data_IF_246721511364
#
_entry.id   IF_246721511364
#
_cell.length_a   1.000
_cell.length_b   1.000
_cell.length_c   1.000
_cell.angle_alpha   90.00
_cell.angle_beta   90.00
_cell.angle_gamma   90.00
#
_symmetry.space_group_name_H-M   'P 1'
#
loop_
_entity.id
_entity.type
_entity.pdbx_description
1 polymer ?
#
# COMPACT_ATOMS: atom_id res chain seq x y z
N UNK A 1 4.76 29.67 -28.54
CA UNK A 1 5.13 27.96 -28.38
C UNK A 1 4.10 27.50 -27.01
N UNK A 2 4.07 28.33 -25.75
CA UNK A 2 4.13 27.88 -24.50
C UNK A 2 2.15 27.12 -24.60
N UNK A 3 0.97 28.37 -25.25
CA UNK A 3 -0.41 28.01 -25.51
C UNK A 3 -0.38 26.48 -25.81
N UNK A 4 0.36 25.75 -26.90
CA UNK A 4 -0.15 24.92 -27.80
C UNK A 4 -0.08 23.91 -27.43
N UNK A 5 1.16 23.69 -25.89
CA UNK A 5 0.99 21.86 -25.40
C UNK A 5 -0.30 21.94 -24.15
N UNK A 6 -0.63 22.97 -23.77
CA UNK A 6 -2.09 23.04 -22.40
C UNK A 6 -2.73 22.74 -23.82
N UNK A 7 -3.34 22.96 -24.62
CA UNK A 7 -4.24 22.98 -25.52
C UNK A 7 -4.68 21.42 -25.76
N UNK A 8 -3.32 20.87 -26.38
CA UNK A 8 -3.23 18.91 -26.76
C UNK A 8 -3.48 18.31 -25.48
N UNK A 9 -3.14 18.51 -24.23
CA UNK A 9 -3.19 18.19 -22.97
C UNK A 9 -4.67 18.35 -22.60
N UNK A 10 -5.46 19.49 -22.83
CA UNK A 10 -6.70 19.76 -22.76
C UNK A 10 -7.75 19.17 -23.81
N UNK A 11 -7.25 18.42 -24.90
CA UNK A 11 -8.12 17.73 -26.32
C UNK A 11 -7.85 16.09 -25.45
N UNK A 12 -6.72 16.02 -25.15
CA UNK A 12 -6.31 14.27 -24.38
C UNK A 12 -7.82 14.26 -23.45
N UNK A 13 -7.54 14.88 -22.00
CA UNK A 13 -8.31 14.70 -20.90
C UNK A 13 -9.51 15.29 -20.98
N UNK A 14 -9.89 16.72 -21.46
CA UNK A 14 -10.54 17.80 -20.70
C UNK A 14 -10.39 18.87 -20.00
N UNK A 15 -10.41 19.94 -20.39
CA UNK A 15 -9.99 21.21 -20.14
C UNK A 15 -9.85 21.29 -18.18
N UNK A 16 -11.15 20.82 -17.79
CA UNK A 16 -11.48 20.57 -16.42
C UNK A 16 -10.63 19.54 -15.32
N UNK A 17 -9.56 18.91 -16.70
CA UNK A 17 -8.68 18.02 -15.76
C UNK A 17 -7.04 18.45 -15.96
N UNK A 18 -7.12 19.52 -16.30
CA UNK A 18 -6.21 20.35 -16.31
C UNK A 18 -5.86 21.27 -15.47
N UNK A 19 -5.32 21.04 -13.83
CA UNK A 19 -5.59 21.90 -12.93
C UNK A 19 -4.08 22.93 -13.20
N UNK A 20 -4.37 24.62 -13.64
CA UNK A 20 -3.15 25.43 -13.63
C UNK A 20 -3.03 26.32 -12.70
N UNK A 21 -4.19 26.68 -11.97
CA UNK A 21 -4.36 27.71 -11.12
C UNK A 21 -3.35 26.98 -9.60
N UNK A 22 -2.85 28.29 -8.57
CA UNK A 22 -2.29 27.69 -7.59
C UNK A 22 -3.20 26.78 -6.60
N UNK A 23 -4.54 27.23 -6.26
CA UNK A 23 -5.02 26.74 -5.62
C UNK A 23 -5.58 25.30 -5.83
N UNK A 24 -6.22 24.92 -7.48
CA UNK A 24 -6.34 23.51 -7.23
C UNK A 24 -4.65 22.69 -7.08
N UNK A 25 -3.99 23.41 -7.51
CA UNK A 25 -2.41 22.79 -7.70
C UNK A 25 -2.23 22.49 -5.96
N UNK A 26 -2.58 22.86 -5.33
CA UNK A 26 -1.79 23.42 -3.79
C UNK A 26 -2.19 21.81 -2.97
N UNK A 27 -2.77 20.86 -3.17
CA UNK A 27 -2.97 19.73 -2.41
C UNK A 27 -2.13 18.44 -2.88
N UNK A 28 -1.86 18.95 -4.45
CA UNK A 28 -0.34 17.91 -5.19
C UNK A 28 0.74 18.31 -4.62
N UNK A 29 0.92 19.34 -4.30
CA UNK A 29 2.44 20.22 -4.42
C UNK A 29 2.98 19.83 -3.20
N UNK A 30 2.39 20.01 -2.09
CA UNK A 30 2.36 19.62 -0.62
C UNK A 30 1.94 18.34 -0.21
N UNK A 31 3.10 17.62 0.52
CA UNK A 31 3.21 16.19 0.96
C UNK A 31 2.59 16.53 2.70
N UNK A 32 2.46 15.09 2.84
CA UNK A 32 1.75 15.33 4.50
C UNK A 32 2.41 15.81 5.56
N UNK A 33 4.28 15.79 5.68
CA UNK A 33 4.76 16.67 6.74
C UNK A 33 4.92 17.90 6.10
N UNK A 34 4.92 18.01 4.89
CA UNK A 34 5.20 19.76 4.48
C UNK A 34 6.78 19.47 4.69
N UNK A 35 7.60 18.37 4.49
CA UNK A 35 8.95 18.98 4.26
C UNK A 35 9.54 19.09 2.61
N UNK A 36 8.52 18.89 1.96
CA UNK A 36 9.00 18.62 0.08
C UNK A 36 8.05 19.86 -0.25
N UNK A 37 8.05 21.20 -0.15
CA UNK A 37 7.56 21.66 -0.96
C UNK A 37 7.49 21.90 -2.38
N UNK A 38 6.88 21.64 -3.46
CA UNK A 38 6.56 21.37 -4.45
C UNK A 38 6.52 22.39 -5.90
N UNK A 39 6.55 22.17 -6.71
CA UNK A 39 6.39 23.02 -8.30
C UNK A 39 6.36 22.45 -9.48
N UNK A 40 5.08 23.10 -9.91
CA UNK A 40 4.32 22.16 -11.25
C UNK A 40 3.85 23.03 -12.31
N UNK A 41 4.19 22.82 -13.29
CA UNK A 41 3.17 23.52 -14.38
C UNK A 41 1.70 23.75 -14.17
N UNK A 42 1.34 22.16 -14.34
CA UNK A 42 -0.07 21.60 -14.17
C UNK A 42 -0.10 20.24 -13.42
N UNK A 43 -1.07 20.19 -13.08
CA UNK A 43 -1.84 18.94 -12.42
C UNK A 43 -2.45 17.82 -13.30
N UNK A 44 -2.48 16.94 -14.03
CA UNK A 44 -3.13 16.49 -14.99
C UNK A 44 -3.84 14.79 -14.51
N UNK A 45 -5.24 14.96 -14.32
CA UNK A 45 -5.95 13.96 -14.25
C UNK A 45 -6.88 12.85 -14.95
N UNK A 46 -6.02 12.12 -15.82
CA UNK A 46 -6.68 10.82 -16.59
C UNK A 46 -7.31 10.20 -15.99
N UNK A 47 -8.47 10.19 -16.78
CA UNK A 47 -9.19 8.78 -16.24
C UNK A 47 -9.04 7.24 -16.59
N UNK A 48 -8.28 7.22 -17.35
CA UNK A 48 -7.91 5.72 -18.41
C UNK A 48 -6.30 4.94 -18.76
N UNK A 49 -6.26 4.48 -18.96
CA UNK A 49 -4.81 4.29 -19.28
C UNK A 49 -4.39 4.78 -21.06
N UNK A 50 -5.34 4.43 -21.92
CA UNK A 50 -5.61 5.12 -23.10
C UNK A 50 -4.74 7.14 -22.85
N UNK A 51 -5.82 7.68 -21.84
CA UNK A 51 -5.35 8.77 -21.78
C UNK A 51 -3.92 9.02 -21.80
N UNK A 52 -3.64 8.42 -20.21
CA UNK A 52 -2.35 8.14 -19.59
C UNK A 52 -1.03 7.89 -20.84
N UNK A 53 -1.39 6.66 -21.41
CA UNK A 53 -0.47 6.66 -22.43
C UNK A 53 -0.54 7.88 -23.71
N UNK A 54 -1.34 8.70 -24.14
CA UNK A 54 -1.66 9.29 -24.61
C UNK A 54 -0.70 10.97 -24.40
N UNK A 55 -0.84 11.68 -23.06
CA UNK A 55 -0.30 12.01 -22.17
C UNK A 55 1.37 11.75 -22.26
N UNK A 56 1.80 10.30 -21.91
CA UNK A 56 3.21 10.00 -22.05
C UNK A 56 3.79 10.30 -23.49
N UNK A 57 3.40 9.94 -24.42
CA UNK A 57 3.50 10.28 -25.95
C UNK A 57 3.67 11.41 -26.18
N UNK A 58 2.81 12.29 -25.85
CA UNK A 58 3.15 13.92 -25.94
C UNK A 58 4.55 14.49 -25.39
N UNK A 59 4.71 13.82 -24.12
CA UNK A 59 5.55 14.34 -22.98
C UNK A 59 7.37 13.85 -24.05
N UNK A 60 6.68 12.17 -24.29
CA UNK A 60 8.42 12.23 -24.86
C UNK A 60 9.05 12.53 -26.00
N UNK A 61 7.72 12.92 -26.84
CA UNK A 61 8.14 13.74 -28.24
C UNK A 61 8.45 14.77 -27.87
N UNK A 62 8.50 15.55 -26.62
CA UNK A 62 8.82 16.99 -26.47
C UNK A 62 9.95 16.95 -25.06
N UNK A 63 10.33 15.96 -25.04
CA UNK A 63 10.91 15.77 -23.53
C UNK A 63 10.75 16.52 -22.41
N UNK A 64 9.65 15.97 -21.99
CA UNK A 64 9.07 16.96 -21.10
C UNK A 64 8.95 16.18 -19.90
N UNK A 65 9.28 16.51 -18.74
CA UNK A 65 9.34 15.70 -17.61
C UNK A 65 8.26 15.20 -17.06
N UNK A 66 7.94 14.52 -15.77
CA UNK A 66 6.53 14.04 -15.64
C UNK A 66 6.43 13.18 -14.22
N UNK A 67 6.02 13.67 -13.30
CA UNK A 67 5.35 13.25 -12.37
C UNK A 67 4.87 12.26 -11.83
N UNK A 68 4.76 10.83 -11.63
CA UNK A 68 3.14 10.18 -11.26
C UNK A 68 2.70 10.45 -10.07
N UNK A 69 1.84 10.24 -9.72
CA UNK A 69 1.52 10.48 -8.36
C UNK A 69 -0.17 9.63 -7.68
N UNK A 70 0.13 9.23 -6.77
CA UNK A 70 -0.97 7.95 -6.05
C UNK A 70 -1.54 9.13 -4.82
N UNK A 71 -1.97 8.56 -4.03
CA UNK A 71 -2.74 9.12 -2.80
C UNK A 71 -2.22 10.48 -2.50
N UNK A 72 -0.72 10.74 -2.73
CA UNK A 72 0.11 11.66 -2.41
C UNK A 72 0.95 11.16 -0.26
N UNK A 73 0.74 10.13 -0.20
CA UNK A 73 1.50 9.57 1.20
C UNK A 73 2.82 9.61 1.19
N UNK A 74 3.35 9.54 0.40
CA UNK A 74 4.96 9.45 0.14
C UNK A 74 5.54 9.94 1.28
N UNK A 75 6.45 9.58 2.34
CA UNK A 75 7.37 10.53 3.07
C UNK A 75 8.62 10.84 2.53
N UNK A 76 9.04 10.65 1.51
CA UNK A 76 10.47 10.48 1.15
C UNK A 76 10.88 11.43 -0.23
N UNK A 77 9.89 12.38 -0.91
CA UNK A 77 9.06 13.14 -1.61
C UNK A 77 9.25 12.86 -2.93
N UNK A 78 9.09 11.49 -3.43
CA UNK A 78 9.49 10.78 -4.75
C UNK A 78 8.32 11.21 -5.34
N UNK A 79 6.87 11.43 -4.80
CA UNK A 79 5.98 12.20 -5.98
C UNK A 79 5.88 13.80 -6.54
N UNK A 80 6.74 13.93 -5.38
CA UNK A 80 6.43 15.92 -5.75
C UNK A 80 7.57 16.20 -6.88
N UNK A 81 7.14 17.32 -7.47
CA UNK A 81 8.45 17.40 -8.43
C UNK A 81 8.81 19.15 -7.97
N UNK A 82 9.69 19.38 -8.31
CA UNK A 82 10.26 20.83 -8.05
C UNK A 82 10.37 22.20 -8.84
N UNK A 83 10.09 21.78 -10.21
CA UNK A 83 10.13 22.48 -11.58
C UNK A 83 8.57 22.95 -11.74
N UNK A 84 8.64 24.11 -11.81
CA UNK A 84 7.33 24.67 -12.75
C UNK A 84 7.59 24.65 -13.95
N UNK A 85 8.09 23.91 -14.70
CA UNK A 85 7.92 23.43 -16.37
C UNK A 85 7.27 22.42 -15.96
N UNK A 86 7.70 21.33 -15.07
CA UNK A 86 7.29 19.88 -15.17
C UNK A 86 5.83 19.87 -14.77
N UNK A 87 5.37 18.56 -15.26
CA UNK A 87 3.97 18.55 -14.89
C UNK A 87 3.34 17.04 -13.63
N UNK A 88 2.79 17.36 -13.13
CA UNK A 88 2.05 16.01 -12.05
C UNK A 88 0.82 14.82 -12.85
N UNK A 89 1.29 14.01 -13.41
CA UNK A 89 -0.28 12.87 -13.59
C UNK A 89 -0.81 12.28 -12.32
N UNK A 90 -1.71 13.14 -11.85
CA UNK A 90 -3.08 12.14 -10.73
C UNK A 90 -3.44 11.63 -10.93
N UNK A 91 -3.23 10.06 -10.76
CA UNK A 91 -4.72 8.51 -10.74
C UNK A 91 -5.88 8.80 -10.06
N UNK A 92 -5.91 9.57 -9.46
CA UNK A 92 -6.99 9.67 -8.30
C UNK A 92 -8.61 9.74 -9.15
N UNK A 93 -8.42 10.01 -10.23
CA UNK A 93 -9.72 9.82 -11.10
C UNK A 93 -9.82 8.00 -12.04
N UNK A 94 -8.57 6.98 -11.83
CA UNK A 94 -8.72 6.11 -12.10
C UNK A 94 -9.08 5.15 -11.30
N UNK A 95 -10.12 4.86 -10.30
CA UNK A 95 -10.32 4.22 -9.32
C UNK A 95 -11.58 3.65 -9.30
N UNK A 96 -12.12 2.51 -10.43
CA UNK A 96 -12.72 1.40 -10.96
C UNK A 96 -12.05 0.08 -10.07
N UNK A 97 -13.09 -0.54 -10.12
CA UNK A 97 -13.60 -1.88 -9.86
C UNK A 97 -13.14 -2.59 -11.37
N UNK A 98 -12.53 -3.11 -12.00
CA UNK A 98 -12.57 -3.49 -12.87
C UNK A 98 -13.01 -5.24 -13.34
N UNK A 99 -12.34 -5.64 -12.31
CA UNK A 99 -12.90 -7.27 -12.07
C UNK A 99 -13.31 -7.88 -10.61
N UNK A 100 -13.82 -8.72 -9.70
CA UNK A 100 -13.75 -9.01 -8.27
C UNK A 100 -14.02 -10.87 -8.87
N UNK A 101 -13.22 -11.90 -8.48
CA UNK A 101 -13.35 -13.14 -8.35
C UNK A 101 -13.41 -13.85 -7.48
N UNK A 102 -14.33 -14.24 -6.39
CA UNK A 102 -14.27 -14.91 -5.41
C UNK A 102 -13.76 -16.37 -5.39
N UNK A 103 -14.04 -17.07 -6.48
CA UNK A 103 -13.51 -18.42 -6.55
C UNK A 103 -12.23 -18.52 -6.80
N UNK A 104 -11.64 -17.64 -8.22
CA UNK A 104 -10.26 -17.76 -7.81
C UNK A 104 -9.18 -16.72 -6.93
N UNK A 105 -10.01 -15.97 -5.96
CA UNK A 105 -9.53 -15.05 -5.08
C UNK A 105 -8.56 -14.33 -5.79
N UNK A 106 -9.56 -13.35 -6.37
CA UNK A 106 -8.55 -12.20 -7.45
C UNK A 106 -9.58 -11.01 -7.41
N UNK A 107 -8.41 -9.79 -7.24
CA UNK A 107 -9.45 -8.53 -7.41
C UNK A 107 -8.50 -7.38 -8.78
N UNK A 108 -8.91 -7.23 -9.85
CA UNK A 108 -8.76 -6.53 -10.35
C UNK A 108 -9.15 -5.33 -10.53
N UNK A 109 -8.52 -4.07 -10.18
CA UNK A 109 -8.87 -2.78 -9.52
C UNK A 109 -7.69 -1.69 -10.13
N UNK A 110 -8.75 -0.63 -10.78
CA UNK A 110 -7.29 0.97 -11.45
C UNK A 110 -6.41 1.46 -10.21
N UNK A 111 -5.44 1.23 -10.46
CA UNK A 111 -4.19 2.07 -10.05
C UNK A 111 -4.85 3.31 -9.02
N UNK A 112 -5.46 4.27 -9.33
CA UNK A 112 -6.03 5.37 -8.06
C UNK A 112 -7.10 4.83 -6.91
N UNK A 113 -7.47 3.75 -7.54
CA UNK A 113 -8.40 3.48 -5.88
C UNK A 113 -7.80 3.19 -4.77
N UNK A 114 -8.58 3.53 -3.74
CA UNK A 114 -7.78 4.02 -2.59
C UNK A 114 -8.05 2.13 -1.49
N UNK A 115 -6.70 2.08 -0.88
CA UNK A 115 -6.90 1.31 -0.57
C UNK A 115 -8.45 1.01 0.52
N UNK A 116 -8.51 1.45 1.34
CA UNK A 116 -10.25 1.50 1.96
C UNK A 116 -11.09 1.09 0.97
N UNK A 117 -11.06 1.69 -0.10
CA UNK A 117 -11.97 0.96 -1.01
C UNK A 117 -11.75 -0.51 -1.55
N UNK A 118 -10.72 -0.83 -1.59
CA UNK A 118 -10.52 -2.00 -1.71
C UNK A 118 -10.86 -2.99 -0.37
N UNK A 119 -10.38 -2.80 0.28
CA UNK A 119 -10.83 -3.26 1.99
C UNK A 119 -12.55 -3.60 1.97
N UNK A 120 -13.44 -2.73 1.88
CA UNK A 120 -14.88 -2.37 1.65
C UNK A 120 -15.20 -3.18 0.47
N UNK A 121 -14.96 -3.71 -0.50
CA UNK A 121 -15.07 -4.66 -1.17
C UNK A 121 -14.90 -5.86 -1.01
N UNK A 122 -13.66 -6.14 -0.51
CA UNK A 122 -13.31 -7.47 0.06
C UNK A 122 -14.23 -8.07 1.12
N UNK A 123 -14.28 -6.91 2.16
CA UNK A 123 -15.47 -7.17 3.26
C UNK A 123 -16.42 -7.23 2.99
N UNK A 124 -17.06 -6.98 2.18
CA UNK A 124 -18.73 -7.15 1.54
C UNK A 124 -18.61 -8.65 0.73
N UNK A 125 -17.68 -9.00 0.61
CA UNK A 125 -17.54 -10.17 -0.21
C UNK A 125 -17.05 -11.59 0.38
N UNK A 126 -16.92 -11.10 1.86
CA UNK A 126 -16.49 -11.77 3.19
C UNK A 126 -14.79 -12.53 2.75
N UNK A 127 -14.08 -11.13 2.26
CA UNK A 127 -12.92 -11.23 2.05
C UNK A 127 -12.04 -10.59 2.17
N UNK A 128 -10.95 -11.11 2.05
CA UNK A 128 -9.54 -9.96 2.74
C UNK A 128 -8.72 -9.63 1.84
N UNK A 129 -8.48 -7.98 1.64
CA UNK A 129 -7.05 -7.63 1.19
C UNK A 129 -5.82 -7.48 1.94
N UNK A 130 -5.22 -8.60 2.42
CA UNK A 130 -4.39 -8.14 3.73
C UNK A 130 -3.00 -6.96 3.58
N UNK A 131 -3.39 -6.28 2.92
CA UNK A 131 -2.36 -4.71 3.19
C UNK A 131 -2.56 -3.72 4.06
N UNK A 132 -1.93 -3.39 4.85
CA UNK A 132 -2.54 -2.42 5.88
C UNK A 132 -1.52 -1.67 6.26
N UNK A 133 -2.27 -0.54 6.08
CA UNK A 133 -1.24 0.54 6.37
C UNK A 133 -2.07 1.72 7.40
N UNK A 134 -0.87 2.19 7.77
CA UNK A 134 -1.14 3.89 8.94
C UNK A 134 -1.98 4.77 7.81
N UNK A 135 -2.07 4.64 6.37
CA UNK A 135 -2.41 5.89 5.41
C UNK A 135 -3.40 5.19 4.39
N UNK A 136 -4.03 3.93 4.31
CA UNK A 136 -4.89 3.16 4.02
C UNK A 136 -6.21 4.12 3.85
N UNK A 137 -6.49 5.09 4.35
CA UNK A 137 -7.48 6.04 3.62
C UNK A 137 -7.22 7.09 2.86
N UNK A 138 -6.24 7.40 2.51
CA UNK A 138 -5.58 8.27 1.15
C UNK A 138 -4.71 7.75 0.46
N UNK A 139 -4.22 6.68 0.98
CA UNK A 139 -3.37 5.88 -0.49
C UNK A 139 -3.95 5.20 -1.38
N UNK A 140 -2.88 5.11 -2.55
CA UNK A 140 -4.25 4.56 -3.58
C UNK A 140 -3.10 3.27 -4.19
N UNK A 141 -3.66 1.87 -4.46
CA UNK A 141 -2.49 1.19 -4.44
C UNK A 141 -1.80 1.08 -5.49
N UNK A 142 -1.93 1.86 -6.77
CA UNK A 142 -0.75 2.08 -7.73
C UNK A 142 0.18 2.48 -6.58
N UNK A 143 -0.03 3.57 -6.10
CA UNK A 143 1.28 4.11 -4.72
C UNK A 143 2.00 3.33 -4.48
N UNK A 144 1.14 2.38 -3.90
CA UNK A 144 1.73 1.18 -2.91
C UNK A 144 2.06 -0.09 -3.58
N UNK A 145 1.63 -0.08 -4.77
CA UNK A 145 2.47 -1.03 -5.86
C UNK A 145 4.46 -0.90 -6.07
N UNK A 146 3.82 0.79 -6.42
CA UNK A 146 4.47 1.52 -7.33
C UNK A 146 6.45 1.36 -5.98
N UNK A 147 5.68 1.69 -4.92
CA UNK A 147 6.78 1.35 -3.74
C UNK A 147 7.06 0.41 -3.15
N UNK A 148 6.08 -1.02 -3.56
CA UNK A 148 6.54 -2.16 -2.93
C UNK A 148 5.82 -1.52 -1.73
N UNK A 149 4.94 -1.26 -0.82
CA UNK A 149 4.31 -0.74 0.57
C UNK A 149 4.42 -2.14 0.88
N UNK A 150 4.57 -2.54 2.60
CA UNK A 150 4.49 -3.06 2.98
C UNK A 150 3.93 -2.89 4.63
N UNK A 151 2.86 -4.04 5.35
CA UNK A 151 2.11 -3.55 6.48
C UNK A 151 2.60 -4.38 7.03
N UNK A 152 1.73 -4.59 8.37
CA UNK A 152 1.53 -4.32 9.74
C UNK A 152 1.34 -7.07 9.26
N UNK A 153 0.49 -6.79 8.10
CA UNK A 153 0.73 -8.24 7.89
C UNK A 153 1.61 -8.98 6.82
N UNK A 154 2.51 -8.40 6.98
CA UNK A 154 4.02 -8.55 5.52
C UNK A 154 4.32 -9.99 6.06
N UNK A 155 4.57 -10.32 7.78
CA UNK A 155 5.04 -11.40 8.39
C UNK A 155 4.19 -12.85 7.86
N UNK A 156 3.05 -12.91 7.23
CA UNK A 156 1.94 -13.86 6.68
C UNK A 156 1.71 -13.57 4.99
N UNK A 157 1.40 -12.67 4.79
CA UNK A 157 1.16 -12.81 3.49
C UNK A 157 1.97 -11.77 2.39
N UNK A 158 3.29 -11.50 3.06
CA UNK A 158 4.06 -10.60 2.49
C UNK A 158 3.84 -9.27 2.21
N UNK A 159 4.51 -8.29 1.03
CA UNK A 159 4.45 -7.23 0.94
C UNK A 159 3.49 -7.07 -0.62
N UNK A 160 3.36 -6.18 -0.92
CA UNK A 160 2.68 -5.84 -2.16
C UNK A 160 3.14 -6.38 -3.27
N UNK A 161 4.36 -6.90 -3.23
CA UNK A 161 4.90 -7.95 -4.52
C UNK A 161 4.53 -9.09 -4.40
N UNK A 162 4.26 -9.21 -3.31
CA UNK A 162 3.66 -10.75 -2.95
C UNK A 162 2.31 -11.03 -3.60
N UNK A 163 1.57 -10.16 -3.17
CA UNK A 163 0.50 -9.76 -3.00
C UNK A 163 -0.46 -9.75 -4.70
N UNK A 164 0.66 -8.93 -5.66
CA UNK A 164 0.50 -8.76 -7.07
C UNK A 164 0.72 -10.14 -7.98
N UNK A 165 -0.40 -10.21 -9.01
CA UNK A 165 -0.65 -11.33 -9.83
C UNK A 165 -0.42 -10.80 -11.23
N UNK A 166 -0.53 -9.41 -11.39
CA UNK A 166 -0.45 -8.85 -12.86
C UNK A 166 -0.67 -7.46 -12.68
N UNK A 167 -0.15 -6.64 -13.72
CA UNK A 167 -0.18 -5.33 -13.97
C UNK A 167 -0.63 -4.85 -14.99
N UNK A 168 -1.37 -3.28 -15.30
CA UNK A 168 -1.33 -3.07 -16.60
C UNK A 168 -0.26 -1.69 -16.41
N UNK A 169 0.63 -1.16 -17.29
CA UNK A 169 1.39 -0.16 -17.16
C UNK A 169 1.50 0.97 -18.27
N UNK A 170 1.49 1.91 -18.26
CA UNK A 170 2.21 2.64 -19.43
C UNK A 170 3.80 3.27 -19.54
N UNK A 171 4.52 2.79 -20.48
CA UNK A 171 5.95 3.29 -20.74
C UNK A 171 6.27 4.86 -21.01
N UNK A 172 7.29 5.05 -20.76
CA UNK A 172 7.34 6.92 -20.97
C UNK A 172 7.24 7.03 -22.64
N UNK A 173 7.43 6.24 -23.55
CA UNK A 173 7.21 6.37 -24.81
C UNK A 173 5.61 6.52 -25.22
N UNK A 174 4.77 5.93 -24.42
CA UNK A 174 2.85 5.93 -23.92
C UNK A 174 2.68 4.39 -24.75
N UNK A 175 3.63 3.21 -24.99
CA UNK A 175 3.10 2.05 -24.78
C UNK A 175 2.45 1.36 -23.91
N UNK A 176 1.53 0.49 -24.14
CA UNK A 176 1.03 -0.03 -23.42
C UNK A 176 1.71 -1.66 -22.83
N UNK A 177 1.78 -2.07 -22.11
CA UNK A 177 2.17 -3.66 -21.56
C UNK A 177 1.18 -3.73 -20.64
N UNK A 178 0.06 -4.62 -21.03
CA UNK A 178 -1.18 -5.66 -20.38
C UNK A 178 -0.78 -6.40 -19.85
N UNK A 179 -0.48 -6.91 -18.41
CA UNK A 179 -0.16 -8.17 -18.01
C UNK A 179 -0.54 -8.31 -16.75
N UNK A 180 -2.34 -8.02 -16.93
CA UNK A 180 -3.20 -8.61 -16.02
C UNK A 180 -3.90 -9.53 -16.27
N UNK A 181 -2.90 -10.92 -15.81
CA UNK A 181 -2.94 -12.23 -15.12
C UNK A 181 -3.50 -12.38 -13.95
N UNK A 182 -4.69 -13.18 -14.12
CA UNK A 182 -5.19 -13.79 -12.64
C UNK A 182 -4.84 -15.19 -11.90
N UNK A 183 -4.05 -15.86 -12.70
CA UNK A 183 -3.57 -16.88 -12.38
C UNK A 183 -2.35 -16.68 -11.36
N UNK A 184 -2.55 -18.06 -10.31
CA UNK A 184 -1.83 -18.21 -9.20
C UNK A 184 -0.63 -18.56 -9.43
N UNK A 185 -0.45 -19.68 -11.05
CA UNK A 185 0.61 -20.64 -11.33
C UNK A 185 1.03 -19.67 -12.78
N UNK A 186 2.02 -18.94 -12.85
CA UNK A 186 2.18 -18.68 -14.30
C UNK A 186 4.08 -18.56 -14.22
N UNK A 187 4.46 -19.55 -15.13
CA UNK A 187 5.13 -20.18 -15.16
C UNK A 187 5.72 -19.67 -16.82
N UNK A 188 5.43 -18.55 -17.19
CA UNK A 188 5.27 -18.33 -18.87
C UNK A 188 6.25 -17.33 -18.66
N UNK A 189 7.79 -17.29 -18.58
CA UNK A 189 8.86 -16.36 -19.09
C UNK A 189 9.36 -15.42 -17.97
N UNK A 190 9.39 -14.38 -18.06
CA UNK A 190 10.14 -13.35 -17.18
C UNK A 190 8.91 -12.74 -16.54
N UNK A 191 8.95 -12.85 -15.27
CA UNK A 191 8.35 -11.85 -14.41
C UNK A 191 8.13 -10.63 -14.15
N UNK A 192 7.72 -10.09 -15.42
CA UNK A 192 7.95 -8.26 -16.01
C UNK A 192 6.95 -7.51 -14.69
N UNK A 193 5.96 -8.03 -13.99
CA UNK A 193 5.73 -6.91 -12.98
C UNK A 193 6.54 -6.72 -12.10
N UNK A 194 7.51 -7.78 -11.72
CA UNK A 194 8.41 -7.58 -10.71
C UNK A 194 9.16 -6.27 -10.96
N UNK A 195 9.60 -5.82 -11.60
CA UNK A 195 10.02 -4.79 -12.73
C UNK A 195 9.62 -3.57 -11.84
N UNK A 196 8.35 -3.47 -12.18
CA UNK A 196 7.43 -2.61 -11.73
C UNK A 196 7.05 -1.65 -10.16
N UNK A 197 6.55 -3.13 -10.11
CA UNK A 197 6.49 -2.85 -7.96
C UNK A 197 7.78 -2.63 -7.83
N UNK A 198 7.52 -1.42 -6.92
CA UNK A 198 8.89 -0.74 -6.43
C UNK A 198 9.94 0.04 -6.91
N UNK A 199 9.32 0.29 -8.58
CA UNK A 199 10.48 1.01 -9.41
C UNK A 199 9.81 2.68 -8.97
N UNK A 200 8.71 2.85 -8.02
CA UNK A 200 8.31 4.37 -8.01
C UNK A 200 8.18 5.29 -9.09
N UNK A 201 7.38 4.35 -9.91
CA UNK A 201 7.37 5.55 -11.59
C UNK A 201 8.35 5.86 -12.07
N UNK A 202 9.56 5.20 -12.12
CA UNK A 202 10.90 5.71 -12.84
C UNK A 202 10.74 4.60 -14.05
N UNK A 203 10.19 3.59 -14.16
CA UNK A 203 9.83 2.50 -15.35
C UNK A 203 8.62 3.05 -16.15
N UNK A 204 7.80 3.58 -15.53
CA UNK A 204 6.14 3.26 -16.41
C UNK A 204 5.37 4.05 -15.02
N UNK A 205 3.83 4.01 -15.43
CA UNK A 205 3.14 4.41 -15.16
C UNK A 205 2.26 3.32 -14.71
N UNK A 206 1.72 2.92 -13.85
CA UNK A 206 1.13 1.58 -13.07
C UNK A 206 -0.58 2.21 -13.39
N UNK A 207 -1.43 1.63 -14.11
CA UNK A 207 -2.38 1.92 -14.25
C UNK A 207 -3.45 1.19 -13.92
N UNK A 208 -3.35 0.15 -13.96
CA UNK A 208 -4.36 -1.04 -12.94
C UNK A 208 -3.59 -2.73 -12.36
N UNK A 209 -4.06 -2.93 -11.84
CA UNK A 209 -3.75 -3.92 -10.86
C UNK A 209 -4.30 -5.07 -10.65
N UNK A 210 -3.66 -6.45 -10.91
CA UNK A 210 -5.00 -7.70 -10.36
C UNK A 210 -3.70 -8.20 -9.25
N UNK A 211 -4.78 -8.79 -8.23
CA UNK A 211 -4.04 -8.26 -6.86
C UNK A 211 -4.92 -10.37 -5.88
N UNK A 212 -4.14 -10.23 -5.51
CA UNK A 212 -4.53 -11.29 -4.30
C UNK A 212 -5.23 -11.41 -3.51
N UNK A 213 -6.69 -12.08 -3.29
CA UNK A 213 -7.78 -11.52 -1.85
C UNK A 213 -7.56 -12.96 -0.96
N UNK A 214 -7.57 -13.11 0.28
CA UNK A 214 -8.01 -14.22 0.63
C UNK A 214 -9.35 -14.21 1.94
N UNK A 215 -9.32 -15.58 2.09
CA UNK A 215 -10.87 -15.40 2.73
C UNK A 215 -10.57 -14.90 3.90
N UNK A 216 -11.14 -14.34 4.09
CA UNK A 216 -11.60 -13.35 5.29
C UNK A 216 -11.37 -14.25 6.54
N UNK A 217 -10.36 -13.71 7.59
CA UNK A 217 -10.44 -14.69 9.24
C UNK A 217 -11.84 -14.21 9.68
N UNK A 218 -12.52 -15.69 10.41
CA UNK A 218 -13.49 -15.60 11.33
C UNK A 218 -12.79 -15.30 12.88
N UNK A 219 -12.09 -15.19 13.20
CA UNK A 219 -11.58 -14.16 14.31
C UNK A 219 -10.15 -13.81 14.40
N UNK A 220 -10.02 -12.77 14.79
CA UNK A 220 -9.21 -12.31 15.28
C UNK A 220 -8.31 -12.01 16.41
N UNK A 221 -6.96 -12.58 16.93
CA UNK A 221 -6.73 -12.44 18.85
C UNK A 221 -5.48 -11.57 18.84
N UNK A 222 -5.55 -10.09 19.45
CA UNK A 222 -4.98 -9.82 19.29
C UNK A 222 -3.84 -9.48 20.78
N UNK A 223 -2.64 -9.88 21.00
CA UNK A 223 -2.24 -9.51 22.26
C UNK A 223 -0.63 -8.63 22.24
N UNK A 224 -0.76 -7.95 23.27
CA UNK A 224 0.57 -7.22 23.61
C UNK A 224 1.17 -7.52 24.80
N UNK A 225 2.46 -7.59 24.73
CA UNK A 225 3.57 -8.28 25.31
C UNK A 225 4.80 -7.83 25.84
N UNK A 226 5.27 -7.70 26.64
CA UNK A 226 6.88 -7.40 26.88
C UNK A 226 8.15 -8.43 27.36
N UNK A 227 9.03 -7.71 26.37
CA UNK A 227 10.40 -8.15 26.49
C UNK A 227 11.09 -7.42 27.13
N UNK A 228 12.35 -7.97 27.45
CA UNK A 228 13.67 -7.47 27.94
C UNK A 228 14.81 -6.92 26.71
N UNK A 229 14.71 -7.69 26.21
CA UNK A 229 15.25 -7.22 24.96
C UNK A 229 14.80 -7.78 23.89
N UNK A 230 15.39 -7.05 22.41
CA UNK A 230 14.85 -7.91 20.97
C UNK A 230 15.58 -9.20 20.43
N UNK A 231 16.55 -10.02 21.00
CA UNK A 231 16.62 -11.16 21.62
C UNK A 231 15.48 -11.96 21.78
N UNK A 232 15.01 -11.45 22.97
CA UNK A 232 14.46 -12.30 23.56
C UNK A 232 12.50 -11.86 22.58
N UNK A 233 12.28 -11.13 22.32
CA UNK A 233 11.45 -10.62 21.37
C UNK A 233 11.35 -11.93 19.98
N UNK A 234 12.83 -11.68 19.31
CA UNK A 234 12.62 -13.12 18.49
C UNK A 234 12.60 -14.72 18.85
N UNK A 235 13.33 -14.94 19.78
CA UNK A 235 13.19 -16.24 20.69
C UNK A 235 11.91 -16.20 20.75
N UNK A 236 11.13 -15.66 20.97
CA UNK A 236 9.25 -15.91 21.03
C UNK A 236 8.71 -15.68 19.97
N UNK A 237 8.74 -15.00 18.97
CA UNK A 237 8.68 -15.17 17.91
C UNK A 237 8.88 -16.65 17.26
N UNK A 238 9.98 -17.39 16.89
CA UNK A 238 10.32 -18.44 16.84
C UNK A 238 9.91 -19.64 17.63
N UNK A 239 9.48 -19.33 19.06
CA UNK A 239 8.59 -20.41 19.87
C UNK A 239 7.32 -20.14 18.77
N UNK A 240 6.32 -19.37 18.96
CA UNK A 240 5.28 -19.00 18.26
C UNK A 240 5.18 -19.88 17.34
N UNK A 241 5.97 -19.45 16.03
CA UNK A 241 5.84 -20.21 14.89
C UNK A 241 5.92 -21.79 14.59
N UNK A 242 6.63 -21.99 15.98
CA UNK A 242 6.92 -23.49 16.09
C UNK A 242 5.86 -24.31 17.09
N UNK A 243 5.30 -23.63 17.26
CA UNK A 243 3.85 -24.12 18.48
C UNK A 243 2.92 -24.22 18.15
N UNK A 244 2.41 -23.57 16.74
CA UNK A 244 0.96 -23.67 16.72
C UNK A 244 1.17 -23.35 14.98
N UNK A 245 -0.16 -23.92 14.66
CA UNK A 245 -0.69 -24.05 13.37
C UNK A 245 -1.63 -23.06 12.63
N UNK A 246 -1.71 -22.26 13.43
CA UNK A 246 -2.51 -20.85 13.59
C UNK A 246 -1.87 -19.61 13.16
N UNK A 247 -2.32 -19.15 11.56
CA UNK A 247 -1.44 -17.90 11.06
C UNK A 247 -0.96 -17.31 12.10
N UNK A 248 0.16 -16.85 12.41
CA UNK A 248 0.73 -15.63 13.43
C UNK A 248 0.84 -14.79 11.97
N UNK A 249 -0.29 -13.81 12.04
CA UNK A 249 -0.34 -12.41 10.70
C UNK A 249 0.39 -11.29 11.18
N UNK A 250 0.74 -11.31 12.37
CA UNK A 250 1.35 -9.47 12.91
C UNK A 250 2.39 -9.98 13.87
N UNK A 251 3.53 -9.49 13.82
CA UNK A 251 4.79 -9.12 14.64
C UNK A 251 5.33 -8.33 14.70
N UNK A 252 4.91 -7.39 15.79
CA UNK A 252 5.82 -6.06 15.62
C UNK A 252 6.38 -5.44 17.25
N UNK A 253 7.92 -4.69 16.95
CA UNK A 253 8.12 -4.62 18.30
C UNK A 253 8.29 -3.18 18.38
N UNK A 254 8.44 -2.77 19.59
CA UNK A 254 8.23 -1.44 19.66
C UNK A 254 9.18 -1.08 21.33
N UNK A 255 10.12 0.13 21.11
CA UNK A 255 11.11 0.30 22.15
C UNK A 255 9.91 1.21 23.10
N UNK A 256 10.66 1.80 24.42
CA UNK A 256 10.00 2.25 25.37
C UNK A 256 9.60 3.25 24.29
N UNK A 257 10.68 4.17 24.50
CA UNK A 257 10.80 5.49 24.37
C UNK A 257 9.61 5.98 22.73
N UNK A 258 9.22 4.98 22.53
CA UNK A 258 8.14 5.16 21.40
C UNK A 258 7.14 4.87 21.97
N UNK A 259 6.62 4.25 22.58
CA UNK A 259 5.55 4.14 23.55
C UNK A 259 5.30 4.86 24.51
N UNK A 260 5.78 5.98 25.02
CA UNK A 260 6.06 6.81 25.76
C UNK A 260 5.97 8.56 25.61
N UNK A 261 6.61 8.25 23.76
CA UNK A 261 6.00 9.56 23.19
C UNK A 261 4.75 9.44 22.74
N UNK A 262 3.82 8.35 21.96
CA UNK A 262 2.70 7.93 22.28
C UNK A 262 1.78 8.29 23.45
N UNK A 263 2.11 7.60 24.68
CA UNK A 263 1.35 8.40 25.90
C UNK A 263 1.41 9.73 26.51
N UNK A 264 2.76 10.44 25.84
CA UNK A 264 2.47 11.72 26.25
C UNK A 264 1.64 12.71 25.69
N UNK A 265 1.49 12.26 24.31
CA UNK A 265 0.72 13.35 23.20
C UNK A 265 -0.40 13.07 23.13
N UNK A 266 -1.39 11.71 23.27
CA UNK A 266 -2.27 11.05 23.21
C UNK A 266 -2.51 10.70 24.64
N UNK A 267 -3.07 11.78 25.58
CA UNK A 267 -3.64 11.43 26.52
C UNK A 267 -4.70 10.58 26.90
N UNK A 268 -5.58 10.00 25.90
CA UNK A 268 -6.74 9.34 25.93
C UNK A 268 -6.07 7.79 26.14
N UNK A 269 -4.68 7.54 25.21
CA UNK A 269 -4.24 6.34 25.21
C UNK A 269 -3.75 5.66 26.46
N UNK A 270 -3.85 4.33 26.64
CA UNK A 270 -3.75 3.61 27.59
C UNK A 270 -2.35 2.48 27.46
N UNK A 271 -1.61 2.21 28.12
CA UNK A 271 -0.86 1.10 27.67
C UNK A 271 -1.58 -0.19 28.85
N UNK A 272 -1.89 -1.30 28.11
CA UNK A 272 -2.55 -2.41 29.01
C UNK A 272 -1.94 -3.29 30.12
N UNK A 273 -0.62 -3.09 29.74
CA UNK A 273 0.35 -3.63 30.95
C UNK A 273 0.62 -2.91 31.89
N UNK A 274 1.11 -3.40 33.22
CA UNK A 274 0.93 -2.55 34.35
C UNK A 274 2.89 -2.23 34.57
N UNK A 275 3.42 -3.57 34.23
CA UNK A 275 4.65 -2.64 34.74
C UNK A 275 5.61 -2.12 33.03
N UNK A 276 5.97 -1.15 33.25
CA UNK A 276 7.13 -0.76 31.97
C UNK A 276 8.35 -2.13 31.95
N UNK A 277 8.44 -2.16 30.49
CA UNK A 277 9.51 -2.62 29.83
C UNK A 277 9.94 -1.47 29.11
N UNK A 278 11.35 -2.20 28.71
CA UNK A 278 12.00 -1.25 27.38
C UNK A 278 11.78 -1.66 25.92
N UNK A 279 10.79 -2.89 25.90
CA UNK A 279 10.28 -3.56 24.56
C UNK A 279 8.85 -4.05 24.85
N UNK A 280 8.42 -3.67 23.92
CA UNK A 280 7.22 -4.12 23.77
C UNK A 280 6.67 -4.72 22.96
N UNK A 281 6.20 -6.04 22.11
CA UNK A 281 5.44 -6.62 21.32
C UNK A 281 3.92 -6.69 21.28
N UNK A 282 3.52 -6.35 20.14
CA UNK A 282 2.19 -6.86 19.62
C UNK A 282 2.29 -7.56 18.47
N UNK A 283 1.62 -8.39 18.74
CA UNK A 283 1.05 -9.58 17.78
C UNK A 283 -0.06 -10.18 17.75
N UNK A 284 -0.46 -10.86 16.48
CA UNK A 284 -1.97 -10.83 16.10
C UNK A 284 -2.11 -12.37 15.26
N UNK A 285 -2.69 -13.31 15.88
CA UNK A 285 -3.02 -14.65 15.28
C UNK A 285 -4.36 -14.83 14.63
N UNK A 286 -4.69 -15.17 13.58
CA UNK A 286 -5.91 -15.15 12.38
C UNK A 286 -6.30 -16.61 12.47
N UNK A 287 -7.44 -16.66 12.93
CA UNK A 287 -8.08 -18.26 12.80
C UNK A 287 -9.04 -18.32 11.48
N UNK A 288 -9.42 -19.04 11.01
CA UNK A 288 -10.43 -19.72 9.50
C UNK A 288 -11.58 -20.59 10.48
N UNK A 289 -11.22 -20.89 11.35
CA UNK A 289 -12.27 -21.62 12.77
C UNK A 289 -12.64 -20.92 13.54
N UNK A 290 -13.97 -20.56 13.58
CA UNK A 290 -14.97 -19.84 15.16
C UNK A 290 -14.77 -21.19 16.24
N UNK A 291 -13.70 -21.44 16.85
CA UNK A 291 -13.65 -22.16 17.62
C UNK A 291 -12.92 -22.00 19.22
N UNK A 292 -13.57 -22.31 20.38
CA UNK A 292 -13.40 -21.39 21.76
C UNK A 292 -12.06 -22.53 21.90
N UNK A 293 -11.42 -23.30 21.35
CA UNK A 293 -10.15 -24.11 21.82
C UNK A 293 -9.09 -23.29 21.09
N UNK A 294 -9.40 -22.23 20.02
CA UNK A 294 -8.57 -21.69 19.35
C UNK A 294 -7.69 -20.74 20.40
N UNK A 295 -8.61 -19.82 21.32
CA UNK A 295 -8.35 -18.71 22.07
C UNK A 295 -6.93 -19.86 23.33
N UNK A 296 -7.72 -20.61 23.69
CA UNK A 296 -6.93 -21.66 24.64
C UNK A 296 -5.46 -21.99 23.90
N UNK A 297 -5.59 -22.39 23.27
CA UNK A 297 -4.60 -22.81 22.63
C UNK A 297 -3.33 -21.96 22.16
N UNK A 298 -3.76 -20.73 21.61
CA UNK A 298 -2.95 -19.82 21.45
C UNK A 298 -2.34 -19.09 23.19
N UNK A 299 -3.31 -19.02 23.87
CA UNK A 299 -2.71 -18.59 25.19
C UNK A 299 -1.80 -19.47 26.21
N UNK A 300 -2.25 -21.36 25.82
CA UNK A 300 -1.28 -22.05 26.71
C UNK A 300 0.13 -21.57 25.62
N UNK A 301 0.48 -21.27 24.43
CA UNK A 301 1.23 -20.91 23.88
C UNK A 301 2.14 -19.86 24.45
N UNK A 302 1.12 -18.56 24.88
CA UNK A 302 1.79 -17.33 24.90
C UNK A 302 2.18 -17.50 26.79
N UNK A 303 1.39 -18.45 27.43
CA UNK A 303 2.15 -18.50 28.82
C UNK A 303 3.31 -19.93 29.19
N UNK A 304 3.46 -20.39 27.77
CA UNK A 304 4.96 -21.28 27.83
C UNK A 304 5.82 -19.81 27.69
N UNK A 305 5.70 -18.82 27.00
CA UNK A 305 6.50 -17.94 26.69
C UNK A 305 7.22 -17.19 27.57
N UNK A 306 6.09 -16.91 28.74
CA UNK A 306 6.27 -16.48 30.30
C UNK A 306 6.69 -17.25 30.80
N UNK A 307 6.60 -18.77 30.91
CA UNK A 307 7.70 -19.71 31.39
C UNK A 307 8.96 -19.75 31.22
N UNK A 308 9.25 -19.53 30.00
CA UNK A 308 10.57 -19.42 29.43
C UNK A 308 11.38 -18.08 29.48
N UNK A 309 10.87 -16.92 30.08
CA UNK A 309 10.81 -15.70 30.31
C UNK A 309 11.63 -15.06 29.08
N UNK A 310 10.58 -15.62 27.87
CA UNK A 310 11.22 -14.52 26.61
C UNK A 310 10.15 -13.17 26.60
N UNK A 311 8.82 -13.28 27.63
CA UNK A 311 8.02 -11.94 27.61
C UNK A 311 7.65 -11.89 28.99
#
# INVERSE_FOLDING_TARGET
MKNNIIKKIEDIIGKKNVLLSSEDKNKYLTEWRNRYPGKARAVLRPKSTKEVSLLLKLFHQKNIPVTPQGGNTGLVGGQITYSSKDFIISLERMNKLINFNKVDETIIVQAGMLLTQIHNICDENDMLFPLSLASEGSCTIGGNLATNAGGVGVLYYGNTRDLTLGLEVVLSDGSIINLLKTLKKDNTGYSLKDLFVGSEGTLGIITAASLKIFQKPKDKLTFLASASSPKKALDFLRMLQKNTSIPLTSFEIMNNHSVDIVLRNFGETKLPISKKSNWYILFEFSSYEKNKNTTESISEIVNLGIEKKFI
#
